data_IF_023065869368
#
_entry.id   IF_023065869368
#
_cell.length_a   1.000
_cell.length_b   1.000
_cell.length_c   1.000
_cell.angle_alpha   90.00
_cell.angle_beta   90.00
_cell.angle_gamma   90.00
#
_symmetry.space_group_name_H-M   'P 1'
#
loop_
_entity.id
_entity.type
_entity.pdbx_description
1 polymer ?
#
# COMPACT_ATOMS: atom_id res chain seq x y z
N UNK A 1 6.53 -8.60 9.92
CA UNK A 1 6.69 -7.37 9.37
C UNK A 1 6.36 -6.21 9.93
N UNK A 2 4.92 -6.32 10.74
CA UNK A 2 3.95 -5.23 11.46
C UNK A 2 4.84 -4.30 12.00
N UNK A 3 5.76 -5.17 13.17
CA UNK A 3 6.65 -4.25 14.27
C UNK A 3 7.69 -3.25 13.74
N UNK A 4 7.45 -3.43 12.27
CA UNK A 4 8.92 -2.74 11.16
C UNK A 4 8.18 -1.73 10.20
N UNK A 5 6.99 -1.26 10.29
CA UNK A 5 6.16 -0.92 9.38
C UNK A 5 6.03 0.64 10.20
N UNK A 6 6.76 1.33 10.42
CA UNK A 6 6.64 3.11 11.03
C UNK A 6 6.68 4.37 9.57
N UNK A 7 6.30 4.98 9.95
CA UNK A 7 6.61 6.25 8.95
C UNK A 7 5.93 7.52 10.00
N UNK A 8 6.56 7.73 11.38
CA UNK A 8 6.05 8.88 12.14
C UNK A 8 6.88 10.02 11.04
N UNK A 9 8.43 9.93 10.94
CA UNK A 9 9.12 10.88 10.56
C UNK A 9 9.82 9.95 9.48
N UNK A 10 10.77 11.21 8.56
CA UNK A 10 11.22 10.21 7.34
C UNK A 10 12.06 9.03 7.81
N UNK A 11 13.19 9.56 8.84
CA UNK A 11 14.37 8.58 9.22
C UNK A 11 13.49 7.15 9.29
N UNK A 12 12.45 7.49 10.51
CA UNK A 12 11.90 5.90 10.67
C UNK A 12 11.15 5.08 9.22
N UNK A 13 10.66 5.68 8.61
CA UNK A 13 10.11 5.64 7.08
C UNK A 13 11.32 5.30 6.14
N UNK A 14 12.68 5.53 6.26
CA UNK A 14 13.80 4.83 5.36
C UNK A 14 14.35 3.88 6.47
N UNK A 15 14.27 3.31 7.85
CA UNK A 15 14.33 1.65 8.22
C UNK A 15 13.70 1.15 8.12
N UNK A 16 12.10 1.72 8.09
CA UNK A 16 11.55 0.71 8.17
C UNK A 16 11.10 -0.37 6.63
N UNK A 17 11.51 0.78 5.18
CA UNK A 17 11.51 0.55 3.97
C UNK A 17 12.41 -0.37 3.69
N UNK A 18 13.84 0.19 4.01
CA UNK A 18 14.88 -0.73 4.31
C UNK A 18 14.70 -2.28 4.87
N UNK A 19 14.46 -2.10 6.12
CA UNK A 19 14.16 -3.35 6.32
C UNK A 19 13.05 -4.62 5.76
N UNK A 20 11.88 -3.68 5.08
CA UNK A 20 11.29 -4.42 4.61
C UNK A 20 11.91 -4.75 3.01
N UNK A 21 12.22 -4.06 2.39
CA UNK A 21 13.42 -4.51 1.03
C UNK A 21 13.77 -5.74 1.50
N UNK A 22 14.66 -5.55 2.86
CA UNK A 22 15.42 -7.11 2.91
C UNK A 22 14.72 -8.35 2.93
N UNK A 23 14.09 -7.64 4.04
CA UNK A 23 12.93 -9.10 4.07
C UNK A 23 12.31 -9.76 2.11
N UNK A 24 11.89 -8.74 1.80
CA UNK A 24 11.67 -9.07 0.36
C UNK A 24 12.74 -10.05 -0.55
N UNK A 25 14.61 -9.26 -0.46
CA UNK A 25 15.18 -9.78 -1.32
C UNK A 25 15.53 -11.20 -0.67
N UNK A 26 15.32 -11.70 1.32
CA UNK A 26 15.68 -13.21 1.83
C UNK A 26 14.38 -13.51 0.86
N UNK A 27 13.16 -13.36 0.93
CA UNK A 27 11.76 -14.50 0.70
C UNK A 27 12.32 -14.56 -1.17
N UNK A 28 13.09 -13.52 -1.55
CA UNK A 28 13.19 -14.06 -3.18
C UNK A 28 14.58 -14.99 -3.21
N UNK A 29 15.13 -14.50 -2.66
CA UNK A 29 16.73 -15.67 -2.45
C UNK A 29 15.71 -17.49 -1.79
N UNK A 30 15.07 -17.67 -0.72
CA UNK A 30 14.65 -18.34 -1.00
C UNK A 30 13.46 -19.34 -1.29
N UNK A 31 13.17 -18.27 -2.92
CA UNK A 31 12.30 -18.75 -3.83
C UNK A 31 10.18 -18.64 -3.05
N UNK A 32 10.21 -17.63 -1.87
CA UNK A 32 9.19 -17.63 -1.21
C UNK A 32 8.61 -16.11 -2.32
N UNK A 33 7.53 -16.72 -3.16
CA UNK A 33 7.35 -15.56 -4.16
C UNK A 33 5.77 -15.30 -2.89
N UNK A 34 5.13 -15.42 -2.08
CA UNK A 34 4.09 -15.25 -1.48
C UNK A 34 4.38 -14.33 -0.27
N UNK A 35 5.65 -14.76 0.49
CA UNK A 35 6.73 -14.02 1.29
C UNK A 35 7.03 -12.50 0.91
N UNK A 36 7.61 -12.52 -0.57
CA UNK A 36 8.50 -11.64 -1.35
C UNK A 36 7.04 -10.74 -1.52
N UNK A 37 5.75 -11.05 -2.15
CA UNK A 37 4.53 -10.19 -2.86
C UNK A 37 4.13 -9.72 -1.62
N UNK A 38 4.12 -10.32 -0.14
CA UNK A 38 3.45 -9.93 0.96
C UNK A 38 4.73 -8.56 1.36
N UNK A 39 5.98 -8.40 1.67
CA UNK A 39 6.71 -7.17 1.69
C UNK A 39 6.73 -5.87 0.46
N UNK A 40 6.72 -6.87 -0.57
CA UNK A 40 6.15 -5.58 -1.74
C UNK A 40 5.06 -4.68 -1.32
N UNK A 41 4.10 -5.57 -0.89
CA UNK A 41 2.42 -5.04 -0.42
C UNK A 41 3.01 -3.69 0.85
N UNK A 42 3.44 -4.46 1.70
CA UNK A 42 4.12 -3.96 3.12
C UNK A 42 4.30 -2.36 2.50
N UNK A 43 5.61 -2.55 1.76
CA UNK A 43 5.81 -0.92 0.80
C UNK A 43 4.58 -0.21 0.24
N UNK A 44 4.40 -1.42 -0.52
CA UNK A 44 2.75 0.05 -0.86
C UNK A 44 1.73 0.58 0.12
N UNK A 45 1.68 -0.21 0.93
CA UNK A 45 0.88 0.38 1.68
C UNK A 45 1.39 1.50 2.53
N UNK A 46 2.91 1.39 2.88
CA UNK A 46 3.69 2.23 3.49
C UNK A 46 3.39 3.44 2.85
N UNK A 47 3.72 3.87 1.25
CA UNK A 47 3.19 4.54 0.45
C UNK A 47 1.98 5.44 0.27
N UNK A 48 1.30 4.45 0.41
CA UNK A 48 -0.08 4.82 0.10
C UNK A 48 -0.70 5.78 1.40
N UNK A 49 -0.37 4.96 2.49
CA UNK A 49 -0.73 5.65 4.11
C UNK A 49 -0.08 6.86 4.24
N UNK A 50 1.71 7.00 4.07
CA UNK A 50 2.26 8.01 4.34
C UNK A 50 1.48 9.02 3.56
N UNK A 51 1.33 9.25 2.12
CA UNK A 51 0.44 10.07 1.26
C UNK A 51 -0.83 10.54 1.75
N UNK A 52 -1.53 9.71 2.03
CA UNK A 52 -2.76 9.97 2.94
C UNK A 52 -2.77 10.83 4.01
N UNK A 53 -1.97 10.71 4.97
CA UNK A 53 -1.44 11.83 5.82
C UNK A 53 -0.82 12.50 5.53
N UNK A 54 -0.16 12.97 4.03
CA UNK A 54 0.90 13.85 3.59
C UNK A 54 -0.40 15.13 3.22
N UNK A 55 -1.13 14.29 2.50
CA UNK A 55 -2.57 15.23 2.02
C UNK A 55 -3.85 15.58 2.63
N UNK A 56 -3.70 15.08 4.04
CA UNK A 56 -4.99 15.20 5.01
C UNK A 56 -4.51 14.69 6.69
N UNK A 57 -4.24 15.39 7.04
CA UNK A 57 -3.44 14.89 8.43
C UNK A 57 -4.16 14.63 9.49
N UNK A 58 -5.40 14.85 9.25
CA UNK A 58 -6.83 14.38 10.12
C UNK A 58 -6.98 13.16 9.63
N UNK A 59 -6.52 12.33 8.54
CA UNK A 59 -6.64 11.77 8.53
C UNK A 59 -8.60 11.21 7.54
N UNK A 60 -9.10 12.26 7.47
CA UNK A 60 -9.91 12.42 6.85
C UNK A 60 -10.13 13.19 5.42
N UNK A 61 -10.66 12.53 4.13
CA UNK A 61 -10.52 12.91 3.10
C UNK A 61 -11.56 13.34 2.29
N UNK A 62 -12.91 13.12 2.74
CA UNK A 62 -14.07 13.24 2.98
C UNK A 62 -14.73 14.39 4.17
N UNK A 63 -15.74 15.57 3.13
CA UNK A 63 -16.45 16.00 4.52
C UNK A 63 -17.52 14.94 5.34
N UNK A 64 -17.95 15.10 6.52
CA UNK A 64 -18.88 15.03 7.26
C UNK A 64 -20.38 15.12 6.57
N UNK A 65 -21.15 13.82 6.03
CA UNK A 65 -22.28 14.36 5.78
C UNK A 65 -23.07 13.13 5.55
N UNK A 66 -23.98 12.93 5.46
CA UNK A 66 -25.25 11.90 5.13
C UNK A 66 -25.30 11.34 3.82
N UNK A 67 -24.74 11.88 2.56
CA UNK A 67 -24.60 11.25 1.35
C UNK A 67 -23.74 10.16 1.41
N UNK A 68 -24.74 8.79 0.91
CA UNK A 68 -23.93 7.50 0.59
C UNK A 68 -23.93 6.80 1.96
N UNK A 69 -24.34 7.16 2.87
CA UNK A 69 -24.61 6.15 4.08
C UNK A 69 -24.88 4.55 3.35
N UNK A 70 -24.61 3.97 4.15
CA UNK A 70 -24.36 2.31 3.79
C UNK A 70 -25.70 1.78 4.62
N UNK A 71 -26.85 2.53 5.32
CA UNK A 71 -27.03 2.00 6.24
C UNK A 71 -28.25 0.93 5.89
N UNK A 72 -28.21 0.78 4.82
CA UNK A 72 -29.59 -0.04 4.03
C UNK A 72 -29.10 -0.70 2.66
N UNK A 73 -27.73 -0.42 2.59
CA UNK A 73 -27.35 -1.31 1.14
C UNK A 73 -27.06 -3.25 1.53
N UNK A 74 -27.41 -3.81 0.80
CA UNK A 74 -27.76 -5.29 0.66
C UNK A 74 -26.15 -5.68 0.79
N UNK A 75 -25.81 -6.44 1.37
CA UNK A 75 -24.42 -7.84 1.44
C UNK A 75 -24.09 -8.07 0.29
N UNK A 76 -22.57 -8.01 -0.67
CA UNK A 76 -21.76 -7.57 0.43
C UNK A 76 -21.17 -6.28 0.27
N UNK A 77 -21.52 -5.28 1.36
CA UNK A 77 -21.21 -3.77 1.64
C UNK A 77 -19.79 -3.87 1.71
N UNK A 78 -18.71 -3.16 0.22
CA UNK A 78 -17.76 -2.54 0.72
C UNK A 78 -17.70 -1.48 0.18
N UNK A 79 -18.30 -0.31 -0.06
CA UNK A 79 -18.39 0.87 -0.65
C UNK A 79 -17.13 1.60 0.04
N UNK A 80 -16.53 1.18 0.88
CA UNK A 80 -15.19 2.05 1.98
C UNK A 80 -15.61 3.00 2.35
N UNK A 81 -15.31 4.44 2.79
CA UNK A 81 -15.96 4.97 3.49
C UNK A 81 -17.58 6.02 3.07
N UNK A 82 -17.81 5.56 4.41
CA UNK A 82 -19.30 6.32 4.58
C UNK A 82 -19.53 7.80 4.41
N UNK A 83 -19.14 8.32 4.17
CA UNK A 83 -18.45 10.03 3.09
C UNK A 83 -18.52 9.60 1.59
N UNK A 84 -17.94 8.56 1.36
CA UNK A 84 -17.25 8.76 0.10
C UNK A 84 -18.13 9.95 -0.88
N UNK A 85 -19.60 9.68 -0.88
CA UNK A 85 -19.99 10.78 -1.93
C UNK A 85 -20.29 12.13 -1.10
N UNK A 86 -19.57 12.41 -0.21
CA UNK A 86 -19.18 13.74 -0.07
C UNK A 86 -17.90 14.46 -0.59
N UNK A 87 -18.05 15.90 -0.07
CA UNK A 87 -17.33 16.49 -0.65
C UNK A 87 -15.72 16.00 -0.49
N UNK A 88 -14.91 16.06 -0.92
CA UNK A 88 -13.40 16.25 -0.58
C UNK A 88 -12.88 17.43 0.01
N UNK A 89 -12.19 16.81 1.09
CA UNK A 89 -11.25 18.00 2.07
C UNK A 89 -10.60 18.45 1.14
N UNK A 90 -9.86 19.62 1.29
CA UNK A 90 -8.52 20.25 0.75
C UNK A 90 -7.30 19.48 1.17
N UNK A 91 -6.39 19.49 0.52
CA UNK A 91 -5.63 19.07 0.93
C UNK A 91 -5.12 20.13 1.77
N UNK A 92 -3.81 19.59 2.59
CA UNK A 92 -2.53 20.30 3.55
C UNK A 92 -2.30 21.47 2.13
N UNK A 93 -1.65 22.68 2.76
CA UNK A 93 -1.06 23.46 2.01
C UNK A 93 0.36 22.97 1.66
N UNK A 94 0.72 22.13 2.96
CA UNK A 94 2.46 21.74 2.68
C UNK A 94 1.97 20.29 2.20
N UNK A 95 1.72 19.61 1.91
CA UNK A 95 1.19 18.44 1.25
C UNK A 95 2.15 17.43 0.59
N UNK A 96 3.06 18.62 0.18
CA UNK A 96 4.16 18.01 -1.21
C UNK A 96 5.60 17.96 -0.36
N UNK A 97 5.62 18.75 0.77
CA UNK A 97 6.92 19.13 1.52
C UNK A 97 6.67 18.57 2.84
N UNK A 98 5.73 18.33 3.45
CA UNK A 98 5.92 18.45 4.36
C UNK A 98 6.47 16.38 5.55
N UNK A 99 6.81 16.07 6.39
CA UNK A 99 7.74 14.58 6.59
C UNK A 99 6.68 13.63 6.02
N UNK A 100 5.43 13.45 6.21
CA UNK A 100 4.47 12.64 5.46
C UNK A 100 4.58 12.47 3.99
N UNK A 101 5.07 13.95 2.89
CA UNK A 101 5.55 13.21 2.15
C UNK A 101 6.68 12.67 1.51
N UNK A 102 7.66 13.27 2.50
CA UNK A 102 9.01 12.81 2.62
C UNK A 102 8.84 11.01 2.52
N UNK A 103 8.50 10.23 3.61
CA UNK A 103 7.87 9.19 4.34
C UNK A 103 7.36 8.38 3.07
N UNK A 104 6.25 9.57 2.29
CA UNK A 104 5.64 8.59 1.14
C UNK A 104 6.43 8.38 -0.25
N UNK A 105 7.36 9.42 -0.50
CA UNK A 105 8.79 9.13 -1.45
C UNK A 105 9.67 8.04 -1.16
N UNK A 106 9.89 7.83 0.38
CA UNK A 106 10.81 7.00 0.74
C UNK A 106 10.42 5.50 0.24
N UNK A 107 9.36 5.23 1.06
CA UNK A 107 8.52 3.64 0.56
C UNK A 107 7.54 4.15 -1.03
N UNK A 108 7.54 4.93 -1.60
CA UNK A 108 7.45 4.65 -3.14
C UNK A 108 8.68 4.23 -3.88
N UNK A 109 10.13 4.75 -3.57
CA UNK A 109 11.48 4.16 -4.05
C UNK A 109 11.82 3.05 -4.38
N UNK A 110 11.53 2.21 -2.71
CA UNK A 110 11.06 0.52 -2.50
C UNK A 110 10.85 -0.15 -3.43
N UNK A 111 9.06 0.16 -3.19
CA UNK A 111 8.06 -0.05 -3.57
C UNK A 111 8.69 -0.30 -5.00
N UNK A 112 8.78 0.44 -5.95
CA UNK A 112 8.95 0.52 -7.01
C UNK A 112 10.27 -0.14 -7.34
N UNK A 113 10.93 -0.49 -6.64
CA UNK A 113 12.40 -1.28 -6.72
C UNK A 113 11.97 -2.73 -6.61
N UNK A 114 11.16 -2.56 -5.76
CA UNK A 114 10.78 -4.45 -5.39
C UNK A 114 9.45 -4.49 -6.66
N UNK A 115 8.62 -3.31 -7.56
CA UNK A 115 8.13 -3.90 -8.57
C UNK A 115 8.73 -4.07 -10.07
N UNK A 116 9.56 -3.33 -9.70
CA UNK A 116 10.89 -3.69 -11.58
C UNK A 116 11.54 -4.95 -11.08
N UNK A 117 11.85 -5.40 -9.96
CA UNK A 117 12.89 -6.91 -9.60
C UNK A 117 12.62 -7.86 -10.92
N UNK A 118 13.76 -8.15 -11.33
CA UNK A 118 13.75 -9.36 -12.45
C UNK A 118 13.58 -10.38 -11.70
N UNK A 119 13.85 -10.87 -10.65
CA UNK A 119 13.45 -12.05 -9.89
C UNK A 119 12.19 -12.51 -9.22
N UNK A 120 11.58 -11.26 -8.97
CA UNK A 120 10.43 -11.20 -8.56
C UNK A 120 9.48 -11.27 -9.74
N UNK A 121 9.48 -10.58 -10.61
CA UNK A 121 8.72 -10.53 -11.69
C UNK A 121 8.85 -12.34 -12.33
N UNK A 122 9.83 -12.66 -12.20
CA UNK A 122 10.15 -14.04 -12.67
C UNK A 122 9.35 -15.17 -11.78
N UNK A 123 9.13 -15.00 -10.49
CA UNK A 123 8.79 -15.73 -9.76
C UNK A 123 6.89 -15.72 -9.77
N UNK A 124 6.80 -14.53 -9.89
CA UNK A 124 5.18 -13.81 -9.68
C UNK A 124 4.38 -14.68 -11.20
N UNK A 125 4.96 -14.50 -12.60
CA UNK A 125 5.01 -15.43 -13.58
C UNK A 125 5.15 -16.72 -13.26
N UNK A 126 6.02 -17.53 -13.00
CA UNK A 126 5.83 -18.83 -12.41
C UNK A 126 4.55 -19.20 -11.48
N UNK A 127 4.51 -17.85 -10.11
CA UNK A 127 3.16 -18.61 -9.29
C UNK A 127 1.91 -18.35 -10.27
N UNK A 128 1.49 -17.53 -11.10
CA UNK A 128 0.67 -17.09 -12.12
C UNK A 128 0.34 -18.40 -12.69
N UNK A 129 1.30 -19.14 -13.37
CA UNK A 129 1.14 -20.00 -14.20
C UNK A 129 0.84 -21.21 -13.26
N UNK A 130 1.12 -21.38 -12.20
CA UNK A 130 0.74 -22.29 -11.10
C UNK A 130 -0.20 -22.75 -10.78
N UNK A 131 -1.09 -21.40 -10.33
CA UNK A 131 -2.49 -20.99 -9.50
C UNK A 131 -3.58 -20.76 -10.25
N UNK A 132 -3.24 -19.53 -11.52
CA UNK A 132 -4.40 -18.94 -12.04
C UNK A 132 -4.85 -20.14 -13.43
N UNK A 133 -4.09 -20.74 -13.79
CA UNK A 133 -4.74 -22.02 -14.65
C UNK A 133 -5.45 -22.91 -14.70
N UNK A 134 -6.77 -22.98 -14.41
CA UNK A 134 -7.42 -24.14 -14.71
C UNK A 134 -8.61 -23.61 -14.57
N UNK A 135 -9.58 -23.46 -15.83
CA UNK A 135 -10.62 -23.94 -16.63
C UNK A 135 -10.15 -24.91 -17.61
N UNK A 136 -10.67 -26.19 -17.05
CA UNK A 136 -10.53 -27.30 -18.19
C UNK A 136 -12.07 -26.73 -18.96
N UNK A 137 -11.78 -27.29 -20.43
CA UNK A 137 -12.69 -27.42 -21.47
C UNK A 137 -13.31 -28.22 -20.96
N UNK A 138 -14.97 -27.50 -20.81
CA UNK A 138 -16.09 -28.94 -20.95
C UNK A 138 -16.12 -29.46 -22.25
#
# INVERSE_FOLDING_TARGET
MLPHWRFRTEAEARHSAETIYELFEKYLLHHDFVGADMARKYLQMGFTRARRYANHPQGRKYAKGTLGATKDQPYPYSAGSKNKANAILPQAEDATTNEKARAAQVFKKYWDQARAHPEYQQQKLAFKEKYYHKKSPE
#
